data_IF_992817305906
#
_entry.id   IF_992817305906
#
_cell.length_a   1.000
_cell.length_b   1.000
_cell.length_c   1.000
_cell.angle_alpha   90.00
_cell.angle_beta   90.00
_cell.angle_gamma   90.00
#
_symmetry.space_group_name_H-M   'P 1'
#
loop_
_entity.id
_entity.type
_entity.pdbx_description
1 polymer ?
#
# COMPACT_ATOMS: atom_id res chain seq x y z
N UNK A 1 -38.82 2.11 -8.46
CA UNK A 1 -37.77 1.10 -8.43
C UNK A 1 -37.55 1.43 -7.15
N UNK A 2 -37.50 1.36 -6.04
CA UNK A 2 -36.96 1.47 -5.07
C UNK A 2 -35.67 1.47 -4.69
N UNK A 3 -34.63 2.83 -4.36
CA UNK A 3 -33.25 2.37 -3.80
C UNK A 3 -33.11 1.44 -2.85
N UNK A 4 -32.28 0.37 -3.26
CA UNK A 4 -31.91 -0.69 -2.49
C UNK A 4 -30.89 0.12 -2.08
N UNK A 5 -30.52 0.67 -0.67
CA UNK A 5 -29.32 1.13 -0.11
C UNK A 5 -28.73 -0.10 0.90
N UNK A 6 -27.20 0.07 0.28
CA UNK A 6 -26.31 -1.00 1.01
C UNK A 6 -27.18 -1.62 2.51
N UNK A 7 -26.97 -3.26 2.88
CA UNK A 7 -27.54 -3.17 3.68
C UNK A 7 -25.90 -4.23 4.72
N UNK A 8 -26.57 -3.57 6.14
CA UNK A 8 -24.66 -4.57 6.81
C UNK A 8 -25.60 -6.09 7.16
N UNK A 9 -24.37 -6.80 7.07
CA UNK A 9 -24.72 -8.48 7.33
C UNK A 9 -24.14 -8.26 8.36
N UNK A 10 -23.18 -7.74 8.50
CA UNK A 10 -22.50 -8.08 9.82
C UNK A 10 -21.46 -6.54 10.15
N UNK A 11 -20.97 -6.47 11.33
CA UNK A 11 -20.60 -5.34 11.53
C UNK A 11 -19.51 -6.29 13.07
N UNK A 12 -18.27 -5.85 12.27
CA UNK A 12 -16.76 -6.49 13.08
C UNK A 12 -16.08 -4.92 13.57
N UNK A 13 -14.93 -6.27 14.57
CA UNK A 13 -14.20 -4.34 15.44
C UNK A 13 -13.56 -3.65 13.89
N UNK A 14 -13.01 -4.22 13.13
CA UNK A 14 -12.09 -3.03 12.07
C UNK A 14 -13.10 -3.71 10.40
N UNK A 15 -13.93 -4.45 10.00
CA UNK A 15 -14.44 -4.58 9.03
C UNK A 15 -16.06 -4.77 8.95
N UNK A 16 -16.94 -4.75 8.06
CA UNK A 16 -18.01 -4.77 7.66
C UNK A 16 -18.50 -5.23 6.46
N UNK A 17 -19.25 -6.55 6.69
CA UNK A 17 -20.05 -7.28 5.60
C UNK A 17 -20.82 -6.43 5.08
N UNK A 18 -21.31 -5.97 3.62
CA UNK A 18 -22.26 -5.70 3.30
C UNK A 18 -22.66 -6.09 2.13
N UNK A 19 -24.07 -5.84 1.94
CA UNK A 19 -24.99 -6.45 0.69
C UNK A 19 -25.41 -4.96 -0.36
N UNK A 20 -25.20 -5.50 -1.64
CA UNK A 20 -25.61 -4.53 -2.37
C UNK A 20 -25.95 -4.86 -3.54
N UNK A 21 -27.12 -4.89 -3.85
CA UNK A 21 -28.06 -5.23 -5.48
C UNK A 21 -28.00 -6.99 -5.46
N UNK A 22 -27.94 -7.51 -3.86
CA UNK A 22 -28.08 -9.15 -4.01
C UNK A 22 -26.13 -9.79 -4.02
N UNK A 23 -25.33 -8.72 -4.38
CA UNK A 23 -23.80 -8.79 -3.74
C UNK A 23 -23.24 -8.46 -2.56
N UNK A 24 -22.43 -9.90 -2.13
CA UNK A 24 -22.14 -9.66 -0.45
C UNK A 24 -20.35 -8.75 -1.19
N UNK A 25 -20.11 -8.00 0.21
CA UNK A 25 -18.71 -7.70 -0.02
C UNK A 25 -18.12 -7.07 1.19
N UNK A 26 -16.91 -6.93 1.43
CA UNK A 26 -15.99 -6.37 2.23
C UNK A 26 -15.75 -5.01 2.14
N UNK A 27 -16.50 -3.85 3.80
CA UNK A 27 -16.77 -2.89 3.54
C UNK A 27 -15.28 -2.68 4.10
N UNK A 28 -14.11 -1.60 3.81
CA UNK A 28 -13.30 -0.91 4.24
C UNK A 28 -13.22 0.46 4.28
N UNK A 29 -13.29 1.25 5.45
CA UNK A 29 -13.61 2.83 5.38
C UNK A 29 -12.10 3.28 5.68
N UNK A 30 -11.00 3.00 5.23
CA UNK A 30 -9.89 3.63 5.27
C UNK A 30 -9.12 3.51 4.25
N UNK A 31 -8.54 4.23 3.19
CA UNK A 31 -7.83 4.24 2.40
C UNK A 31 -6.51 3.57 2.68
N UNK A 32 -6.04 2.73 1.61
CA UNK A 32 -4.71 2.13 1.46
C UNK A 32 -3.48 2.97 1.23
N UNK A 33 -2.41 3.68 1.41
CA UNK A 33 -1.22 3.85 0.68
C UNK A 33 -0.62 2.61 0.45
N UNK A 34 0.44 2.31 -0.61
CA UNK A 34 1.34 1.37 -0.92
C UNK A 34 2.13 1.99 -1.54
N UNK A 35 4.09 1.78 -1.22
CA UNK A 35 5.15 2.89 -0.99
C UNK A 35 5.82 2.46 -2.47
N UNK A 36 6.39 2.97 -3.26
CA UNK A 36 7.20 2.49 -4.66
C UNK A 36 8.60 3.41 -4.15
N UNK A 37 9.61 2.86 -3.19
CA UNK A 37 10.41 3.37 -2.83
C UNK A 37 11.62 3.00 -3.30
N UNK A 38 12.20 3.41 -3.78
CA UNK A 38 14.01 2.64 -4.41
C UNK A 38 15.21 4.07 -3.47
N UNK A 39 15.66 3.08 -2.96
CA UNK A 39 16.93 3.88 -2.59
C UNK A 39 18.24 4.61 -3.54
N UNK A 40 18.86 5.60 -3.18
CA UNK A 40 19.78 5.89 -4.21
C UNK A 40 20.86 5.10 -4.53
N UNK A 41 21.09 3.59 -4.10
CA UNK A 41 21.46 2.57 -4.69
C UNK A 41 20.62 1.59 -5.37
N UNK A 42 19.42 2.21 -6.03
CA UNK A 42 18.75 1.57 -6.98
C UNK A 42 18.19 0.24 -6.09
N UNK A 43 18.41 -0.02 -4.75
CA UNK A 43 17.70 -1.15 -4.02
C UNK A 43 16.09 -0.54 -3.88
N UNK A 44 15.16 -1.78 -4.40
CA UNK A 44 14.10 -1.72 -4.41
C UNK A 44 13.33 -1.99 -2.54
N UNK A 45 12.74 -1.02 -1.52
CA UNK A 45 12.61 -1.11 -0.25
C UNK A 45 11.05 -2.39 -0.42
N UNK A 46 11.78 -3.00 0.30
CA UNK A 46 10.44 -4.22 0.53
C UNK A 46 10.38 -4.79 1.77
N UNK A 47 8.92 -5.32 2.99
CA UNK A 47 8.77 -5.33 3.96
C UNK A 47 8.02 -7.17 3.90
N UNK A 48 8.91 -7.84 4.69
CA UNK A 48 8.87 -8.82 5.13
C UNK A 48 7.53 -8.52 6.48
N UNK A 49 6.58 -9.62 6.54
CA UNK A 49 5.69 -9.70 7.98
C UNK A 49 4.87 -10.72 7.90
N UNK A 50 4.26 -11.11 8.98
CA UNK A 50 3.15 -12.18 9.45
C UNK A 50 1.93 -11.91 8.64
N UNK A 51 1.04 -11.82 8.28
CA UNK A 51 -0.14 -11.87 7.96
C UNK A 51 -1.23 -13.05 8.43
N UNK A 52 -1.89 -12.81 9.71
CA UNK A 52 -2.37 -13.58 10.33
C UNK A 52 -3.49 -14.30 9.35
N UNK A 53 -4.52 -13.74 8.45
CA UNK A 53 -5.43 -14.07 7.33
C UNK A 53 -4.94 -15.10 6.02
N UNK A 54 -4.32 -15.15 6.33
CA UNK A 54 -3.25 -16.50 5.23
C UNK A 54 -2.02 -17.18 6.50
N UNK A 55 -2.29 -16.83 7.27
CA UNK A 55 -0.92 -17.91 7.97
C UNK A 55 -0.14 -17.95 7.57
N UNK A 56 1.02 -17.26 6.81
CA UNK A 56 2.32 -16.89 6.34
C UNK A 56 2.79 -15.87 6.50
N UNK A 57 4.24 -16.00 6.12
CA UNK A 57 4.92 -14.61 6.43
C UNK A 57 4.73 -14.18 4.62
N UNK A 58 4.75 -12.99 4.55
CA UNK A 58 4.55 -11.91 3.05
C UNK A 58 5.41 -11.43 2.88
N UNK A 59 5.96 -10.97 1.86
CA UNK A 59 7.19 -10.11 0.97
C UNK A 59 6.15 -9.05 0.46
N UNK A 60 6.05 -7.75 0.76
CA UNK A 60 4.89 -6.76 0.52
C UNK A 60 6.03 -5.53 -0.05
N UNK A 61 5.34 -4.30 -0.50
CA UNK A 61 5.64 -3.49 -0.74
C UNK A 61 5.94 -2.89 1.14
N UNK A 62 6.39 -1.46 1.31
CA UNK A 62 6.26 -0.93 2.85
C UNK A 62 4.65 -0.45 2.61
N UNK A 63 3.49 -0.30 3.31
CA UNK A 63 2.08 -0.26 3.28
C UNK A 63 1.18 0.19 4.57
N UNK A 64 0.56 1.09 4.98
CA UNK A 64 -0.30 1.16 5.76
C UNK A 64 -1.54 1.96 5.95
N UNK A 65 -2.95 2.44 6.80
CA UNK A 65 -3.98 2.91 6.76
C UNK A 65 -3.76 3.96 6.72
N UNK A 66 -4.86 4.95 6.36
CA UNK A 66 -4.53 5.88 6.31
C UNK A 66 -5.87 6.46 7.48
N UNK A 67 -5.59 7.45 8.23
CA UNK A 67 -6.56 7.89 9.09
C UNK A 67 -6.58 7.15 10.41
N UNK A 68 -5.78 5.79 10.47
CA UNK A 68 -5.91 4.58 11.54
C UNK A 68 -5.63 5.15 13.03
N UNK A 69 -4.65 6.72 12.82
CA UNK A 69 -3.94 6.82 14.60
C UNK A 69 -5.44 7.90 15.19
N UNK A 70 -5.39 7.07 16.56
CA UNK A 70 -6.20 8.04 17.41
C UNK A 70 -6.34 9.20 17.41
N UNK A 71 -7.30 9.96 16.99
CA UNK A 71 -7.11 11.25 17.03
C UNK A 71 -6.44 12.07 15.94
N UNK A 72 -6.13 11.32 14.53
CA UNK A 72 -5.84 11.66 13.39
C UNK A 72 -6.84 11.36 12.12
N UNK A 73 -8.33 12.01 12.50
CA UNK A 73 -9.02 11.01 11.52
C UNK A 73 -8.73 12.20 10.11
N UNK A 74 -8.03 13.19 10.07
CA UNK A 74 -7.88 13.93 8.74
C UNK A 74 -6.56 13.67 8.31
N UNK A 75 -5.93 12.68 8.37
CA UNK A 75 -4.52 12.47 7.90
C UNK A 75 -4.86 12.67 6.57
N UNK A 76 -3.77 12.91 5.63
CA UNK A 76 -4.21 13.21 4.78
C UNK A 76 -2.95 11.73 3.93
N UNK A 77 -3.72 11.60 2.87
CA UNK A 77 -3.13 10.47 1.84
C UNK A 77 -1.31 9.92 1.81
N UNK A 78 -0.62 11.42 1.67
CA UNK A 78 0.72 11.96 1.35
C UNK A 78 1.45 11.83 2.79
N UNK A 79 0.48 12.38 3.82
CA UNK A 79 1.26 12.21 5.22
C UNK A 79 1.10 10.88 6.03
N UNK A 80 -0.02 10.21 5.57
CA UNK A 80 0.27 8.33 5.79
C UNK A 80 1.53 8.00 5.03
N UNK A 81 1.14 8.10 4.14
CA UNK A 81 2.44 7.45 3.42
C UNK A 81 3.78 7.76 3.50
N UNK A 82 4.15 9.08 4.23
CA UNK A 82 5.17 9.96 4.82
C UNK A 82 5.84 8.96 5.95
N UNK A 83 4.59 8.48 6.66
CA UNK A 83 4.50 7.93 8.45
C UNK A 83 5.59 6.64 8.21
N UNK A 84 4.36 5.73 7.14
CA UNK A 84 4.53 4.37 7.28
C UNK A 84 5.54 4.29 6.19
N UNK A 85 6.53 5.10 5.49
CA UNK A 85 7.99 4.86 4.72
C UNK A 85 8.78 5.06 5.90
N UNK A 86 8.58 5.55 7.35
CA UNK A 86 9.50 6.06 8.18
C UNK A 86 9.13 5.01 9.17
N UNK A 87 8.48 4.37 9.54
CA UNK A 87 7.85 3.35 10.66
C UNK A 87 8.27 2.20 9.83
N UNK A 88 7.75 1.93 8.93
CA UNK A 88 7.98 0.15 8.62
C UNK A 88 9.54 0.42 8.00
N UNK A 89 10.63 0.93 7.08
CA UNK A 89 10.86 1.12 6.24
C UNK A 89 12.86 1.75 7.21
N UNK A 90 12.14 3.05 7.86
CA UNK A 90 12.79 3.54 8.43
C UNK A 90 14.17 4.78 7.45
N UNK A 91 13.04 4.87 6.35
CA UNK A 91 13.52 5.65 5.60
C UNK A 91 13.04 7.19 5.61
N UNK A 92 12.95 8.26 5.07
CA UNK A 92 12.03 9.50 4.75
C UNK A 92 12.32 9.74 3.34
N UNK A 93 11.36 10.19 2.39
CA UNK A 93 11.10 10.45 1.15
C UNK A 93 11.04 12.12 1.08
N UNK A 94 11.80 12.81 0.60
CA UNK A 94 11.85 14.35 0.20
C UNK A 94 10.67 14.49 -0.68
N UNK A 95 10.33 13.73 -1.42
CA UNK A 95 9.08 14.12 -2.68
C UNK A 95 8.49 12.59 -2.01
N UNK A 96 6.79 12.84 -1.95
CA UNK A 96 5.81 11.82 -2.32
C UNK A 96 4.90 11.84 -3.37
N UNK A 97 4.30 11.14 -4.03
CA UNK A 97 3.46 11.62 -5.48
C UNK A 97 2.45 9.98 -5.62
N UNK A 98 1.25 10.72 -5.76
CA UNK A 98 0.29 9.78 -5.78
C UNK A 98 0.37 9.49 -7.61
N UNK A 99 0.80 7.85 -8.17
CA UNK A 99 0.54 7.42 -9.26
C UNK A 99 -0.17 6.97 -9.64
N UNK A 100 -1.39 6.09 -9.11
CA UNK A 100 -2.46 5.69 -9.49
C UNK A 100 -3.45 4.70 -8.05
N UNK A 101 -4.39 4.79 -8.23
CA UNK A 101 -5.64 3.87 -7.46
C UNK A 101 -6.24 2.72 -7.56
N UNK A 102 -5.88 1.24 -7.26
CA UNK A 102 -5.85 0.30 -7.55
C UNK A 102 -7.12 -0.32 -6.66
N UNK A 103 -8.17 -1.20 -6.78
CA UNK A 103 -8.88 -2.07 -6.50
C UNK A 103 -8.44 -3.49 -6.13
N UNK A 104 -7.87 -3.85 -4.89
CA UNK A 104 -7.18 -4.54 -4.17
C UNK A 104 -7.96 -6.35 -4.74
N UNK A 105 -9.23 -6.55 -4.53
CA UNK A 105 -9.90 -7.74 -4.82
C UNK A 105 -11.77 -6.56 -5.43
N UNK A 106 -11.76 -6.39 -6.16
CA UNK A 106 -12.57 -5.89 -7.03
C UNK A 106 -13.94 -6.43 -6.57
N UNK A 107 -14.05 -8.11 -6.64
CA UNK A 107 -15.25 -9.01 -6.56
C UNK A 107 -15.52 -9.22 -5.33
N UNK A 108 -14.74 -9.08 -4.12
CA UNK A 108 -14.74 -9.30 -3.08
C UNK A 108 -14.81 -8.37 -1.70
N UNK A 109 -14.31 -6.95 -2.20
CA UNK A 109 -13.98 -5.45 -1.54
C UNK A 109 -14.17 -4.59 -2.02
N UNK A 110 -14.45 -3.40 -0.94
CA UNK A 110 -14.84 -2.00 -2.08
C UNK A 110 -13.44 -1.25 -1.42
N UNK A 111 -12.05 -2.04 -0.94
CA UNK A 111 -10.72 -1.31 -0.79
C UNK A 111 -10.22 -0.83 -1.73
N UNK A 112 -9.64 0.13 -2.00
CA UNK A 112 -8.56 0.78 -2.68
C UNK A 112 -7.03 0.84 -2.14
N UNK A 113 -6.71 0.93 -2.87
CA UNK A 113 -4.96 1.18 -2.48
C UNK A 113 -4.21 2.26 -3.81
N UNK A 114 -3.63 2.99 -2.85
CA UNK A 114 -3.41 4.23 -3.66
C UNK A 114 -1.57 3.83 -3.84
N UNK A 115 -1.39 3.89 -5.00
CA UNK A 115 0.83 3.79 -5.40
C UNK A 115 0.83 5.22 -5.31
N UNK A 116 2.01 4.80 -4.39
CA UNK A 116 3.17 6.37 -4.07
C UNK A 116 4.60 6.28 -4.28
N UNK A 117 4.81 7.12 -5.59
CA UNK A 117 6.14 6.70 -5.29
C UNK A 117 6.96 8.21 -4.47
N UNK A 118 8.03 7.17 -3.95
CA UNK A 118 8.95 8.08 -3.01
C UNK A 118 10.27 8.49 -3.54
N UNK A 119 10.77 9.53 -3.61
CA UNK A 119 11.51 10.22 -4.69
C UNK A 119 13.25 10.78 -3.15
N UNK A 120 14.05 10.87 -3.62
CA UNK A 120 15.24 11.30 -2.93
C UNK A 120 14.78 11.03 -1.26
N UNK A 121 15.22 9.59 -1.54
CA UNK A 121 15.09 8.64 -0.05
C UNK A 121 16.56 8.95 0.92
N UNK A 122 16.56 9.15 2.16
CA UNK A 122 17.11 9.42 3.32
C UNK A 122 17.06 8.51 3.76
N UNK A 123 18.06 7.20 4.62
CA UNK A 123 17.94 6.78 5.94
C UNK A 123 18.19 7.70 7.22
N UNK A 124 17.06 7.30 8.13
CA UNK A 124 16.62 7.98 9.38
C UNK A 124 16.46 7.33 10.58
N UNK A 125 16.12 6.18 10.13
CA UNK A 125 15.88 4.75 11.43
C UNK A 125 16.63 3.43 11.05
N UNK A 126 16.24 2.54 11.87
CA UNK A 126 15.85 1.37 11.76
C UNK A 126 15.07 0.49 10.69
N UNK A 127 13.79 1.28 10.74
CA UNK A 127 12.63 0.59 10.51
C UNK A 127 11.93 -0.35 11.23
N UNK A 128 10.83 -1.11 10.80
CA UNK A 128 10.71 -2.41 11.69
C UNK A 128 9.30 -2.38 11.91
N UNK A 129 8.41 -1.30 11.86
CA UNK A 129 7.21 -1.17 12.38
C UNK A 129 7.34 -0.74 13.71
N UNK A 130 5.78 -0.70 14.30
CA UNK A 130 5.84 -0.26 15.26
C UNK A 130 6.11 -2.07 16.73
N UNK A 131 5.64 -1.80 18.15
CA UNK A 131 5.76 -2.47 18.97
C UNK A 131 4.65 -3.57 18.85
N UNK A 132 4.04 -3.53 18.02
CA UNK A 132 2.92 -4.59 17.49
C UNK A 132 3.42 -5.13 16.04
N UNK A 133 4.26 -4.88 15.68
CA UNK A 133 4.13 -5.42 14.22
C UNK A 133 5.88 -6.12 13.97
N UNK A 134 5.96 -6.93 13.54
CA UNK A 134 7.17 -7.91 13.32
C UNK A 134 7.38 -7.46 11.70
N UNK A 135 8.07 -6.59 11.29
CA UNK A 135 8.68 -6.15 10.28
C UNK A 135 9.91 -6.37 10.10
N UNK A 136 10.78 -7.08 9.10
CA UNK A 136 11.96 -7.45 8.30
C UNK A 136 12.11 -6.33 7.27
N UNK A 137 12.89 -5.51 7.11
CA UNK A 137 12.86 -4.57 6.22
C UNK A 137 14.38 -5.08 5.26
N UNK A 138 14.03 -4.94 3.73
CA UNK A 138 14.69 -6.42 2.70
C UNK A 138 14.99 -4.78 1.59
N UNK A 139 16.14 -4.53 1.36
CA UNK A 139 16.68 -3.25 0.62
C UNK A 139 17.11 -4.57 -1.13
N UNK A 140 16.50 -4.62 -1.75
CA UNK A 140 16.99 -5.42 -3.09
C UNK A 140 16.82 -4.86 -4.25
N UNK A 141 18.52 -5.10 -4.64
CA UNK A 141 19.25 -4.22 -5.82
C UNK A 141 17.84 -4.49 -7.46
N UNK A 142 17.76 -3.46 -7.89
CA UNK A 142 16.84 -3.63 -9.25
C UNK A 142 17.66 -4.99 -10.37
N UNK A 143 18.25 -5.24 -9.72
CA UNK A 143 18.95 -6.28 -10.93
C UNK A 143 18.47 -7.80 -10.34
N UNK A 144 18.56 -7.75 -9.02
CA UNK A 144 18.54 -8.80 -8.08
C UNK A 144 17.00 -9.12 -7.95
N UNK A 145 15.71 -8.12 -8.08
CA UNK A 145 14.48 -8.71 -7.55
C UNK A 145 13.65 -10.08 -7.91
N UNK A 146 13.88 -10.09 -9.50
CA UNK A 146 13.47 -10.96 -10.21
C UNK A 146 13.65 -12.68 -9.67
N UNK A 147 14.47 -13.04 -9.38
CA UNK A 147 15.76 -14.05 -9.00
C UNK A 147 14.89 -14.28 -7.35
N UNK A 148 15.52 -12.98 -6.55
CA UNK A 148 15.43 -13.00 -4.97
C UNK A 148 13.82 -13.07 -5.04
N UNK A 149 12.83 -12.40 -5.57
CA UNK A 149 11.05 -12.79 -5.23
C UNK A 149 11.21 -14.30 -5.20
N UNK A 150 11.59 -15.07 -6.69
CA UNK A 150 11.44 -16.25 -6.70
C UNK A 150 12.09 -17.55 -5.99
N UNK A 151 13.21 -16.79 -5.52
CA UNK A 151 14.16 -17.53 -4.28
C UNK A 151 12.74 -17.63 -2.88
N UNK A 152 12.39 -16.49 -2.23
CA UNK A 152 11.58 -16.11 -1.30
C UNK A 152 10.27 -16.87 -1.78
N UNK A 153 9.46 -17.16 -2.69
CA UNK A 153 8.46 -17.52 -3.16
C UNK A 153 8.73 -19.29 -3.25
N UNK A 154 9.93 -19.71 -3.28
CA UNK A 154 10.35 -21.42 -3.27
C UNK A 154 10.07 -21.57 -1.86
N UNK A 155 11.18 -20.64 -0.98
CA UNK A 155 11.47 -20.57 0.53
C UNK A 155 9.84 -20.68 1.22
N UNK A 156 8.83 -20.81 0.86
CA UNK A 156 7.27 -20.93 1.42
C UNK A 156 7.13 -19.65 1.32
N UNK A 157 7.38 -18.42 0.88
CA UNK A 157 6.95 -16.87 1.44
C UNK A 157 5.52 -16.74 0.35
N UNK A 158 4.59 -16.07 0.38
CA UNK A 158 3.27 -15.26 -0.06
C UNK A 158 4.52 -14.22 -0.67
N UNK A 159 3.87 -13.71 -2.15
CA UNK A 159 4.70 -12.81 -2.79
C UNK A 159 3.16 -11.74 -2.90
N UNK A 160 3.18 -10.99 -2.75
CA UNK A 160 2.46 -9.87 -2.92
C UNK A 160 1.92 -9.06 -4.33
N UNK A 161 1.18 -9.36 -4.92
CA UNK A 161 0.90 -9.08 -6.72
C UNK A 161 1.41 -7.32 -6.47
N UNK A 162 1.40 -6.44 -5.47
CA UNK A 162 1.47 -5.22 -5.87
C UNK A 162 3.20 -5.10 -6.27
N UNK A 163 3.83 -5.66 -5.48
CA UNK A 163 5.47 -5.68 -6.25
C UNK A 163 5.24 -5.97 -7.83
N UNK A 164 4.53 -6.75 -8.48
CA UNK A 164 4.53 -6.52 -9.79
C UNK A 164 4.20 -5.60 -10.90
N UNK A 165 2.87 -5.00 -9.50
CA UNK A 165 2.94 -3.43 -10.26
C UNK A 165 3.61 -2.18 -10.40
N UNK A 166 4.34 -2.24 -9.21
CA UNK A 166 5.43 -1.33 -8.88
C UNK A 166 6.22 -1.17 -9.38
N UNK A 167 7.01 -2.21 -9.97
CA UNK A 167 8.09 -2.80 -11.08
C UNK A 167 7.61 -2.57 -12.39
N UNK A 168 6.20 -2.39 -13.12
CA UNK A 168 5.74 -2.27 -13.97
C UNK A 168 6.15 -0.70 -13.88
N UNK A 169 5.26 0.22 -13.44
CA UNK A 169 4.74 1.55 -13.05
C UNK A 169 6.75 2.09 -12.95
N UNK A 170 7.75 1.51 -12.02
CA UNK A 170 8.99 2.12 -12.08
C UNK A 170 10.12 2.00 -13.35
N UNK A 171 9.26 0.90 -14.38
CA UNK A 171 10.10 0.73 -15.80
C UNK A 171 9.27 1.72 -16.83
N UNK A 172 7.98 2.42 -16.23
CA UNK A 172 7.09 2.74 -17.22
C UNK A 172 7.43 4.51 -17.19
N UNK A 173 7.87 4.65 -16.00
CA UNK A 173 8.01 6.02 -15.31
C UNK A 173 8.17 7.18 -16.19
N UNK A 174 9.23 7.34 -16.70
CA UNK A 174 9.77 8.07 -18.14
C UNK A 174 8.25 8.54 -18.84
N UNK A 175 7.05 7.52 -19.42
CA UNK A 175 6.38 8.11 -20.11
C UNK A 175 4.73 8.68 -19.44
N UNK A 176 5.04 9.04 -17.91
CA UNK A 176 3.71 9.56 -17.35
C UNK A 176 3.68 10.91 -17.54
N UNK A 177 2.55 11.66 -17.88
CA UNK A 177 2.81 13.04 -18.51
C UNK A 177 2.36 13.72 -16.24
N UNK A 178 2.73 14.36 -16.16
CA UNK A 178 2.39 15.10 -14.83
C UNK A 178 0.69 15.52 -14.54
N UNK A 179 0.01 14.94 -13.64
CA UNK A 179 -1.02 15.38 -13.56
C UNK A 179 -1.05 15.91 -12.35
N UNK A 180 -1.16 17.48 -12.67
CA UNK A 180 -1.83 18.51 -12.71
C UNK A 180 -2.73 18.73 -12.94
N UNK A 181 -3.81 18.16 -12.68
CA UNK A 181 -5.52 18.37 -12.79
C UNK A 181 -5.36 19.77 -11.67
N UNK A 182 -5.46 20.99 -12.41
CA UNK A 182 -5.78 22.48 -12.54
C UNK A 182 -7.13 21.94 -12.00
N UNK A 183 -7.88 21.94 -10.66
CA UNK A 183 -9.05 22.53 -9.93
C UNK A 183 -9.07 24.01 -10.09
N UNK A 184 -9.37 24.36 -11.71
CA UNK A 184 -9.92 25.27 -11.69
C UNK A 184 -10.94 25.41 -12.09
N UNK A 185 -12.06 25.51 -11.06
CA UNK A 185 -13.19 26.51 -11.26
C UNK A 185 -14.20 25.89 -12.03
N UNK A 186 -15.91 25.57 -11.56
CA UNK A 186 -17.12 26.18 -12.23
C UNK A 186 -17.66 26.47 -11.28
N UNK A 187 -18.19 27.87 -11.54
CA UNK A 187 -19.15 28.46 -10.54
C UNK A 187 -20.54 27.85 -10.79
#
# INVERSE_FOLDING_TARGET
MGKTGDSTLYSGRYLRLQERRGWEFIERNHGVVVLIAWTPARELLLVEQYRIPIEQRTIELPAGLVGDIDGQSDESLLEAAARELIEETGWRARSLRETMRCPTSAGLSNEQVSFIFADDLEAVGPGGGDDSEDITVHRIPAAAIDGWLLDRYRAGFAIDPKIFTALYWSSNRREQPSTDRDTHGQQ
#
